data_IF_435905852335
#
_entry.id   IF_435905852335
#
_cell.length_a   1.000
_cell.length_b   1.000
_cell.length_c   1.000
_cell.angle_alpha   90.00
_cell.angle_beta   90.00
_cell.angle_gamma   90.00
#
_symmetry.space_group_name_H-M   'P 1'
#
loop_
_entity.id
_entity.type
_entity.pdbx_description
1 polymer ?
#
# COMPACT_ATOMS: atom_id res chain seq x y z
N UNK A 1 -22.44 7.71 28.76
CA UNK A 1 -23.89 8.41 28.44
C UNK A 1 -25.03 7.17 28.66
N UNK A 2 -25.26 6.27 29.72
CA UNK A 2 -26.20 5.13 29.79
C UNK A 2 -27.90 6.02 29.26
N UNK A 3 -28.20 5.32 27.94
CA UNK A 3 -29.17 6.45 27.78
C UNK A 3 -30.39 5.41 28.86
N UNK A 4 -31.49 6.02 28.56
CA UNK A 4 -33.07 4.87 29.41
C UNK A 4 -33.07 3.45 28.78
N UNK A 5 -33.68 2.34 29.50
CA UNK A 5 -33.57 1.54 28.40
C UNK A 5 -35.00 1.78 27.76
N UNK A 6 -34.76 0.70 26.40
CA UNK A 6 -36.35 0.37 25.74
C UNK A 6 -37.43 0.38 26.47
N UNK A 7 -38.38 0.96 25.97
CA UNK A 7 -40.27 0.61 26.47
C UNK A 7 -40.20 -0.73 25.91
N UNK A 8 -40.79 -1.48 26.93
CA UNK A 8 -41.22 -3.28 26.41
C UNK A 8 -42.11 -3.53 25.64
N UNK A 9 -43.05 -2.43 25.29
CA UNK A 9 -43.54 -2.52 24.06
C UNK A 9 -42.73 -2.47 22.69
N UNK A 10 -41.35 -1.48 22.60
CA UNK A 10 -40.42 -1.88 21.36
C UNK A 10 -39.75 -2.87 21.33
N UNK A 11 -39.20 -3.29 22.34
CA UNK A 11 -38.53 -4.85 22.63
C UNK A 11 -39.82 -5.42 22.23
N UNK A 12 -40.54 -6.09 22.70
CA UNK A 12 -41.75 -7.10 22.25
C UNK A 12 -41.96 -6.66 20.47
N UNK A 13 -41.82 -5.27 20.12
CA UNK A 13 -42.19 -5.29 18.55
C UNK A 13 -40.71 -5.74 17.38
N UNK A 14 -39.30 -5.61 18.66
CA UNK A 14 -38.31 -5.96 17.80
C UNK A 14 -38.23 -7.96 18.00
N UNK A 15 -38.09 -8.35 19.16
CA UNK A 15 -38.47 -9.55 18.99
C UNK A 15 -39.47 -9.60 18.09
N UNK A 16 -40.81 -9.91 17.82
CA UNK A 16 -41.22 -10.15 16.69
C UNK A 16 -41.16 -9.94 15.60
N UNK A 17 -40.14 -8.89 14.97
CA UNK A 17 -39.34 -8.38 13.44
C UNK A 17 -38.37 -9.50 13.71
N UNK A 18 -37.21 -10.00 15.05
CA UNK A 18 -36.43 -11.14 14.71
C UNK A 18 -37.11 -12.48 14.29
N UNK A 19 -38.06 -12.82 14.98
CA UNK A 19 -38.96 -13.92 14.99
C UNK A 19 -39.43 -14.17 13.53
N UNK A 20 -39.59 -13.26 12.89
CA UNK A 20 -40.23 -12.88 11.50
C UNK A 20 -39.06 -13.19 10.65
N UNK A 21 -37.62 -13.35 10.94
CA UNK A 21 -37.06 -13.11 9.59
C UNK A 21 -36.19 -11.97 9.53
N UNK A 22 -36.37 -11.34 10.27
CA UNK A 22 -35.32 -9.56 10.20
C UNK A 22 -35.43 -9.11 8.97
N UNK A 23 -36.43 -9.47 8.26
CA UNK A 23 -36.80 -9.14 7.00
C UNK A 23 -36.62 -7.43 7.05
N UNK A 24 -35.82 -6.41 6.21
CA UNK A 24 -35.80 -5.18 6.25
C UNK A 24 -36.65 -4.67 5.21
N UNK A 25 -37.89 -4.11 5.53
CA UNK A 25 -38.64 -3.23 4.22
C UNK A 25 -37.84 -2.44 3.03
N UNK A 26 -38.50 -3.43 1.81
CA UNK A 26 -37.45 -2.56 0.96
C UNK A 26 -38.52 -0.90 1.02
N UNK A 27 -37.48 -0.42 0.95
CA UNK A 27 -37.42 1.09 0.71
C UNK A 27 -37.47 2.11 1.91
N UNK A 28 -37.16 1.43 3.15
CA UNK A 28 -36.66 1.79 4.61
C UNK A 28 -35.38 1.90 4.83
N UNK A 29 -34.57 1.72 3.86
CA UNK A 29 -32.93 2.37 4.20
C UNK A 29 -32.70 3.69 3.40
N UNK A 30 -32.27 4.20 3.91
CA UNK A 30 -32.11 5.48 3.65
C UNK A 30 -32.07 5.63 1.72
N UNK A 31 -32.00 6.28 1.16
CA UNK A 31 -32.19 6.35 -0.47
C UNK A 31 -31.08 5.93 -0.89
N UNK A 32 -30.45 4.90 -1.24
CA UNK A 32 -29.47 4.26 -1.85
C UNK A 32 -29.19 4.15 -2.96
N UNK A 33 -30.01 5.33 -3.78
CA UNK A 33 -30.57 4.89 -5.14
C UNK A 33 -29.73 6.44 -5.79
N UNK A 34 -28.98 7.25 -4.69
CA UNK A 34 -28.48 8.92 -5.07
C UNK A 34 -26.88 8.68 -4.25
N UNK A 35 -26.64 7.79 -3.43
CA UNK A 35 -25.49 7.80 -2.86
C UNK A 35 -24.68 7.79 -4.41
N UNK A 36 -24.26 8.94 -4.71
CA UNK A 36 -23.06 9.26 -5.72
C UNK A 36 -21.89 8.32 -5.49
N UNK A 37 -21.56 6.88 -6.29
CA UNK A 37 -20.59 5.95 -6.33
C UNK A 37 -19.63 6.36 -6.02
N UNK A 38 -18.76 6.48 -4.56
CA UNK A 38 -17.36 7.19 -4.71
C UNK A 38 -16.48 6.54 -5.74
N UNK A 39 -15.74 8.09 -6.72
CA UNK A 39 -15.15 7.18 -7.73
C UNK A 39 -14.22 6.37 -7.47
N UNK A 40 -13.77 5.71 -6.09
CA UNK A 40 -12.54 4.65 -5.43
C UNK A 40 -13.42 3.36 -6.09
N UNK A 41 -14.39 3.19 -5.88
CA UNK A 41 -15.08 2.14 -6.13
C UNK A 41 -15.87 2.11 -7.48
N UNK A 42 -15.65 3.16 -8.32
CA UNK A 42 -15.91 2.81 -9.66
C UNK A 42 -14.82 2.41 -10.71
N UNK A 43 -14.74 1.20 -11.13
CA UNK A 43 -13.81 0.34 -12.14
C UNK A 43 -12.93 1.00 -13.00
N UNK A 44 -11.51 1.91 -12.70
CA UNK A 44 -10.87 2.26 -13.95
C UNK A 44 -10.79 2.29 -15.02
N UNK A 45 -11.08 3.32 -15.88
CA UNK A 45 -10.64 2.97 -17.44
C UNK A 45 -9.42 4.17 -17.58
N UNK A 46 -9.18 3.32 -18.95
CA UNK A 46 -7.86 3.76 -19.38
C UNK A 46 -8.36 5.44 -20.07
N UNK A 47 -7.91 6.42 -19.24
CA UNK A 47 -7.96 7.81 -20.48
C UNK A 47 -7.14 8.03 -21.49
N UNK A 48 -7.82 8.93 -22.60
CA UNK A 48 -6.92 9.90 -23.52
C UNK A 48 -6.02 9.99 -23.12
N UNK A 49 -4.93 10.40 -23.43
CA UNK A 49 -3.83 10.81 -23.67
C UNK A 49 -3.69 12.28 -24.05
N UNK A 50 -3.85 13.34 -22.86
CA UNK A 50 -4.20 14.74 -23.27
C UNK A 50 -2.81 15.06 -24.46
N UNK A 51 -3.70 16.39 -25.57
CA UNK A 51 -2.84 16.83 -26.40
C UNK A 51 -1.62 18.07 -25.41
N UNK A 52 -0.58 18.06 -25.75
CA UNK A 52 0.26 19.71 -24.58
C UNK A 52 0.63 20.37 -25.45
N UNK A 53 0.65 21.39 -25.26
CA UNK A 53 1.61 22.70 -26.30
C UNK A 53 2.83 22.28 -26.64
N UNK A 54 3.38 21.69 -25.66
CA UNK A 54 5.40 21.46 -25.70
C UNK A 54 5.14 19.92 -25.64
N UNK A 55 4.89 19.65 -27.00
CA UNK A 55 5.21 17.71 -27.25
C UNK A 55 6.33 17.72 -27.45
N UNK A 56 7.57 18.19 -27.10
CA UNK A 56 8.57 17.63 -26.80
C UNK A 56 9.00 17.20 -25.65
N UNK A 57 8.70 17.87 -24.46
CA UNK A 57 8.77 17.14 -22.80
C UNK A 57 8.33 16.28 -22.09
N UNK A 58 6.99 15.26 -22.69
CA UNK A 58 7.01 14.34 -22.44
C UNK A 58 7.82 13.19 -22.34
N UNK A 59 8.12 12.49 -21.93
CA UNK A 59 8.70 11.25 -22.35
C UNK A 59 7.75 9.70 -22.16
N UNK A 60 6.88 10.19 -21.41
CA UNK A 60 5.56 9.02 -21.33
C UNK A 60 4.73 9.44 -21.40
N UNK A 61 3.06 8.82 -21.11
CA UNK A 61 1.91 9.09 -21.09
C UNK A 61 1.34 10.03 -19.89
N UNK A 62 2.36 9.70 -18.71
CA UNK A 62 2.52 9.96 -17.44
C UNK A 62 2.74 11.44 -17.61
N UNK A 63 3.76 11.62 -18.01
CA UNK A 63 4.21 13.34 -18.06
C UNK A 63 3.25 14.44 -18.94
N UNK A 64 2.46 13.58 -19.75
CA UNK A 64 1.23 14.56 -20.75
C UNK A 64 0.09 14.72 -19.99
N UNK A 65 -0.20 14.02 -18.56
CA UNK A 65 -1.37 13.69 -17.70
C UNK A 65 -0.19 15.64 -16.73
N UNK A 66 0.29 15.37 -16.11
CA UNK A 66 1.69 16.48 -15.67
C UNK A 66 1.81 17.57 -16.47
N UNK A 67 2.25 17.45 -17.60
CA UNK A 67 2.09 18.97 -17.90
C UNK A 67 0.84 19.48 -18.83
N UNK A 68 -0.10 18.84 -19.26
CA UNK A 68 -1.62 19.26 -19.25
C UNK A 68 -2.31 20.08 -18.05
N UNK A 69 -1.66 19.47 -16.83
CA UNK A 69 -2.28 19.94 -15.77
C UNK A 69 -1.33 21.25 -15.13
N UNK A 70 0.17 21.34 -15.59
CA UNK A 70 1.38 22.74 -15.50
C UNK A 70 0.59 23.68 -16.50
N UNK A 71 0.28 23.00 -17.69
CA UNK A 71 -0.31 24.07 -18.77
C UNK A 71 -2.01 24.80 -18.37
N UNK A 72 -2.30 23.85 -17.87
CA UNK A 72 -4.05 24.49 -17.31
C UNK A 72 -3.13 25.48 -16.45
N UNK A 73 -3.06 25.64 -15.53
CA UNK A 73 -2.28 26.85 -14.42
C UNK A 73 -1.10 27.47 -14.68
N UNK A 74 -1.38 27.51 -16.48
CA UNK A 74 -0.05 28.99 -16.45
C UNK A 74 1.11 28.71 -15.81
N UNK A 75 1.62 27.16 -15.56
CA UNK A 75 2.98 26.92 -15.24
C UNK A 75 3.54 26.21 -16.04
N UNK A 76 5.11 26.11 -15.88
CA UNK A 76 6.23 25.46 -16.49
C UNK A 76 6.84 24.58 -15.93
N UNK A 77 7.65 23.42 -16.66
CA UNK A 77 8.25 22.40 -15.94
C UNK A 77 9.02 23.29 -15.68
N UNK A 78 10.03 22.88 -14.03
CA UNK A 78 11.53 23.01 -13.73
C UNK A 78 12.50 22.38 -14.42
N UNK A 79 13.62 22.84 -14.76
CA UNK A 79 14.44 22.45 -15.34
C UNK A 79 14.95 21.07 -14.88
N UNK A 80 15.49 20.55 -14.97
CA UNK A 80 15.93 19.24 -14.99
C UNK A 80 17.07 19.46 -13.64
N UNK A 81 17.12 18.62 -12.83
CA UNK A 81 17.80 18.97 -11.64
C UNK A 81 19.68 18.23 -12.26
N UNK A 82 20.67 18.84 -11.45
CA UNK A 82 22.21 18.52 -11.97
C UNK A 82 22.23 16.50 -10.91
N UNK A 83 23.06 16.17 -12.14
CA UNK A 83 23.22 15.11 -11.72
C UNK A 83 23.36 14.41 -10.36
N UNK A 84 23.65 15.54 -9.12
CA UNK A 84 24.34 14.83 -8.40
C UNK A 84 22.76 14.86 -7.31
N UNK A 85 21.94 16.16 -7.53
CA UNK A 85 20.80 15.76 -6.91
C UNK A 85 20.11 14.75 -7.19
N UNK A 86 19.97 14.38 -8.76
CA UNK A 86 18.92 13.76 -9.25
C UNK A 86 19.58 12.34 -8.21
N UNK A 87 21.09 11.48 -8.74
CA UNK A 87 21.21 10.34 -7.71
C UNK A 87 20.99 10.70 -6.45
N UNK A 88 20.98 11.88 -5.77
CA UNK A 88 20.65 11.67 -4.68
C UNK A 88 19.48 11.43 -4.69
N UNK A 89 18.00 12.06 -5.25
CA UNK A 89 17.06 11.83 -4.76
C UNK A 89 16.41 10.02 -5.56
N UNK A 90 17.08 9.77 -6.53
CA UNK A 90 16.43 8.45 -6.88
C UNK A 90 17.17 7.73 -5.54
N UNK A 91 18.20 7.36 -4.60
CA UNK A 91 18.54 6.78 -4.13
C UNK A 91 17.41 6.71 -2.67
N UNK A 92 17.49 7.69 -2.33
CA UNK A 92 16.19 7.82 -1.38
C UNK A 92 14.83 7.55 -1.22
N UNK A 93 14.45 7.37 -2.80
CA UNK A 93 13.34 7.02 -2.95
C UNK A 93 13.29 5.29 -3.50
N UNK A 94 14.13 4.89 -3.99
CA UNK A 94 14.46 3.65 -4.25
C UNK A 94 14.92 3.05 -2.69
N UNK A 95 15.66 3.32 -2.53
CA UNK A 95 16.17 2.34 -0.96
C UNK A 95 16.31 3.12 0.24
N UNK A 96 15.55 4.47 -0.23
CA UNK A 96 15.66 5.15 1.52
C UNK A 96 17.01 5.67 2.32
N UNK A 97 18.01 5.67 1.24
CA UNK A 97 19.50 6.11 1.83
C UNK A 97 20.10 6.90 0.81
N UNK A 98 21.20 7.72 1.12
CA UNK A 98 21.91 9.08 0.71
C UNK A 98 22.88 7.59 -0.33
N UNK A 99 23.08 7.82 -1.52
CA UNK A 99 24.27 7.66 -2.27
C UNK A 99 25.98 8.02 -1.56
N UNK A 100 26.47 6.82 -1.29
CA UNK A 100 27.84 7.40 -0.58
C UNK A 100 28.80 8.06 -2.08
N UNK A 101 29.86 8.73 -1.40
CA UNK A 101 30.97 9.82 -2.18
C UNK A 101 31.48 8.87 -3.58
N UNK A 102 31.69 7.64 -3.06
CA UNK A 102 32.01 7.03 -4.41
C UNK A 102 30.84 6.73 -5.57
N UNK A 103 29.63 6.40 -4.86
CA UNK A 103 28.76 6.45 -5.90
C UNK A 103 28.30 7.69 -6.76
N UNK A 104 28.52 8.76 -6.28
CA UNK A 104 28.49 10.26 -6.87
C UNK A 104 29.10 10.04 -7.89
N UNK A 105 30.66 10.21 -7.59
CA UNK A 105 31.73 10.37 -7.93
C UNK A 105 32.01 9.45 -9.76
N UNK A 106 31.25 7.92 -9.16
CA UNK A 106 31.57 7.03 -10.32
C UNK A 106 30.35 7.50 -11.41
N UNK A 107 28.70 8.29 -10.91
CA UNK A 107 27.81 8.81 -11.94
C UNK A 107 28.34 9.69 -12.31
N UNK A 108 29.22 10.87 -12.36
CA UNK A 108 29.32 12.29 -12.25
C UNK A 108 30.94 11.52 -13.09
N UNK A 109 31.47 10.42 -13.55
CA UNK A 109 32.31 10.34 -14.41
C UNK A 109 31.80 9.15 -15.30
N UNK A 110 30.49 8.74 -14.99
CA UNK A 110 29.88 7.85 -16.43
C UNK A 110 29.45 8.67 -17.18
N UNK A 111 30.25 8.40 -18.79
CA UNK A 111 29.87 8.90 -19.89
C UNK A 111 29.13 7.58 -20.88
N UNK A 112 29.14 7.26 -20.30
CA UNK A 112 27.50 5.69 -21.37
C UNK A 112 26.44 6.52 -21.33
N UNK A 113 25.92 6.04 -22.52
CA UNK A 113 24.74 6.83 -23.15
C UNK A 113 23.11 6.81 -22.33
N UNK A 114 22.99 6.15 -21.37
CA UNK A 114 22.17 6.14 -20.19
C UNK A 114 22.35 5.85 -18.67
N UNK A 115 23.55 6.96 -18.11
CA UNK A 115 24.00 6.58 -16.91
C UNK A 115 23.17 6.63 -15.96
N UNK A 116 22.00 7.37 -15.72
CA UNK A 116 20.61 7.32 -15.06
C UNK A 116 20.09 5.66 -15.27
N UNK A 117 19.61 5.39 -15.90
CA UNK A 117 19.21 4.56 -16.40
C UNK A 117 19.61 3.00 -15.58
N UNK A 118 21.10 3.11 -15.56
CA UNK A 118 21.90 2.32 -15.19
C UNK A 118 21.85 2.09 -13.32
N UNK A 119 21.89 3.62 -13.11
CA UNK A 119 21.57 3.93 -11.68
C UNK A 119 19.99 3.30 -10.74
N UNK A 120 19.44 3.54 -12.04
CA UNK A 120 17.66 2.53 -11.66
C UNK A 120 17.83 1.36 -11.58
N UNK A 121 18.39 0.68 -12.39
CA UNK A 121 18.85 -0.56 -12.37
C UNK A 121 19.20 -1.12 -11.26
N UNK A 122 20.27 -0.29 -10.80
CA UNK A 122 21.50 -1.15 -9.60
C UNK A 122 20.55 -1.00 -8.64
N UNK A 123 20.01 0.34 -8.31
CA UNK A 123 18.77 0.60 -6.89
C UNK A 123 17.98 0.00 -6.80
N UNK A 124 17.20 -0.65 -7.88
CA UNK A 124 16.06 -1.30 -7.98
C UNK A 124 16.58 -3.40 -7.60
N UNK A 125 17.58 -3.79 -8.22
CA UNK A 125 18.16 -4.66 -7.66
C UNK A 125 18.98 -4.70 -6.64
N UNK A 126 18.86 -3.52 -5.42
CA UNK A 126 19.43 -3.65 -4.58
C UNK A 126 18.80 -4.46 -3.35
N UNK A 127 18.92 -4.87 -2.03
CA UNK A 127 18.28 -5.51 -1.07
C UNK A 127 17.95 -4.61 -0.11
N UNK A 128 17.82 -3.27 -0.23
CA UNK A 128 17.21 -2.42 0.40
C UNK A 128 16.00 -1.63 0.05
N UNK A 129 15.65 -1.94 -1.57
CA UNK A 129 14.80 -2.26 -2.12
C UNK A 129 13.85 -2.72 -1.26
N UNK A 130 13.51 -3.85 -1.09
CA UNK A 130 12.64 -4.45 -0.60
C UNK A 130 12.53 -3.96 0.78
N UNK A 131 13.19 -3.61 1.66
CA UNK A 131 13.48 -2.83 3.29
C UNK A 131 12.59 -1.42 3.10
N UNK A 132 13.01 -0.78 2.10
CA UNK A 132 12.65 0.87 1.75
C UNK A 132 11.29 0.40 1.43
N UNK A 133 10.65 -0.21 0.99
CA UNK A 133 8.61 -0.74 0.40
C UNK A 133 8.29 -1.25 1.31
N UNK A 134 9.00 -2.13 1.85
CA UNK A 134 8.22 -3.41 2.33
C UNK A 134 7.26 -2.75 3.80
N UNK A 135 8.46 -1.51 4.56
CA UNK A 135 8.11 -0.98 5.50
C UNK A 135 6.87 -0.52 5.38
N UNK A 136 6.55 -0.07 4.10
CA UNK A 136 4.99 0.49 3.87
C UNK A 136 3.75 -0.24 3.78
N UNK A 137 4.12 -1.42 3.61
CA UNK A 137 3.24 -2.74 4.03
C UNK A 137 2.80 -3.13 5.65
N UNK A 138 4.17 -3.30 5.35
CA UNK A 138 4.62 -3.89 7.24
C UNK A 138 3.82 -2.48 8.18
N UNK A 139 3.84 -1.49 8.02
CA UNK A 139 2.80 -0.30 8.21
C UNK A 139 1.43 -0.34 8.42
N UNK A 140 0.94 -0.71 6.93
CA UNK A 140 -0.51 -1.16 6.98
C UNK A 140 -0.78 -2.34 7.38
N UNK A 141 0.03 -3.63 7.57
CA UNK A 141 -0.02 -4.99 8.19
C UNK A 141 -0.50 -4.79 9.55
N UNK A 142 -0.21 -3.39 10.22
CA UNK A 142 0.31 -3.53 11.37
C UNK A 142 0.95 -4.77 11.82
N UNK A 143 2.24 -4.31 11.13
CA UNK A 143 3.41 -5.31 12.01
C UNK A 143 4.13 -4.64 13.35
N UNK A 144 4.33 -5.69 14.15
CA UNK A 144 5.25 -5.39 15.55
C UNK A 144 5.68 -6.37 15.93
N UNK A 145 6.84 -6.73 16.60
CA UNK A 145 7.90 -7.12 17.04
C UNK A 145 7.49 -7.47 18.71
N UNK A 146 6.27 -7.35 18.63
CA UNK A 146 5.69 -7.19 20.64
C UNK A 146 3.94 -7.48 20.09
N UNK A 147 3.24 -7.80 21.22
CA UNK A 147 1.86 -8.16 21.05
C UNK A 147 1.12 -6.54 21.43
N UNK A 148 1.15 -5.40 21.62
CA UNK A 148 0.53 -3.95 21.46
C UNK A 148 -0.33 -3.45 22.75
N UNK A 149 -0.46 -4.48 23.31
CA UNK A 149 -1.43 -4.52 24.90
C UNK A 149 -0.56 -4.12 25.76
N UNK A 150 -1.05 -4.12 26.94
CA UNK A 150 -0.55 -3.86 28.72
C UNK A 150 0.45 -4.44 28.56
N UNK A 151 0.40 -5.64 28.38
CA UNK A 151 2.25 -6.79 28.85
C UNK A 151 2.96 -6.22 27.92
N UNK A 152 2.65 -5.88 26.66
CA UNK A 152 3.54 -5.49 25.35
C UNK A 152 4.56 -6.95 25.26
N UNK A 153 4.40 -7.96 25.52
CA UNK A 153 5.07 -9.07 25.31
C UNK A 153 5.85 -9.60 23.79
N UNK A 154 7.34 -9.61 23.70
CA UNK A 154 7.85 -9.75 22.20
C UNK A 154 7.81 -10.61 21.65
N UNK A 155 7.35 -10.75 20.63
CA UNK A 155 6.44 -11.75 19.06
C UNK A 155 8.00 -12.25 18.49
N UNK A 156 8.14 -13.43 18.35
CA UNK A 156 8.75 -13.93 17.13
C UNK A 156 8.28 -14.22 15.56
N UNK A 157 7.81 -13.26 15.41
CA UNK A 157 7.45 -12.99 13.59
C UNK A 157 7.91 -11.90 12.59
N UNK A 158 9.51 -12.28 13.15
CA UNK A 158 9.84 -11.50 12.00
C UNK A 158 10.46 -12.17 10.84
N UNK A 159 10.49 -13.40 10.51
CA UNK A 159 9.68 -14.22 9.44
C UNK A 159 9.08 -13.77 8.64
N UNK A 160 8.36 -13.17 9.23
CA UNK A 160 7.09 -12.22 7.75
C UNK A 160 7.99 -11.27 7.63
N UNK A 161 8.06 -10.33 8.24
CA UNK A 161 8.77 -9.07 7.94
C UNK A 161 10.03 -9.77 7.18
N UNK A 162 10.64 -10.58 7.22
CA UNK A 162 11.51 -10.40 6.08
C UNK A 162 11.16 -11.29 4.97
N UNK A 163 9.44 -12.04 5.09
CA UNK A 163 8.98 -12.56 4.13
C UNK A 163 8.77 -11.67 2.79
N UNK A 164 7.99 -10.40 3.31
CA UNK A 164 7.77 -9.05 2.81
C UNK A 164 8.41 -8.06 2.07
N UNK A 165 10.39 -8.57 2.67
CA UNK A 165 11.09 -7.83 1.96
C UNK A 165 11.94 -8.24 1.12
N UNK A 166 11.61 -9.96 1.05
CA UNK A 166 11.52 -10.63 -0.20
C UNK A 166 10.99 -10.98 -1.24
N UNK A 167 9.52 -10.20 -1.27
CA UNK A 167 8.59 -10.16 -1.84
C UNK A 167 8.51 -9.27 -2.69
N UNK A 168 8.93 -7.64 -2.49
CA UNK A 168 9.53 -6.50 -3.02
C UNK A 168 10.57 -6.69 -3.64
N UNK A 169 11.36 -7.54 -3.06
CA UNK A 169 12.93 -7.42 -3.61
C UNK A 169 12.99 -8.30 -5.10
N UNK A 170 12.02 -9.57 -4.88
CA UNK A 170 11.87 -10.36 -6.21
C UNK A 170 10.47 -10.01 -7.20
N UNK A 171 10.35 -8.91 -6.91
CA UNK A 171 8.70 -8.02 -7.42
C UNK A 171 8.04 -8.76 -7.78
N UNK A 172 7.57 -9.31 -6.81
CA UNK A 172 5.97 -10.44 -6.81
C UNK A 172 4.93 -9.97 -7.44
N UNK A 173 4.52 -10.66 -8.24
CA UNK A 173 2.95 -9.97 -8.63
C UNK A 173 2.15 -9.82 -7.48
N UNK A 174 1.49 -8.31 -7.45
CA UNK A 174 0.47 -7.89 -6.38
C UNK A 174 -0.86 -9.43 -6.24
N UNK A 175 -1.25 -9.64 -6.82
CA UNK A 175 -1.97 -10.63 -6.56
C UNK A 175 -1.60 -12.00 -5.83
N UNK A 176 -0.51 -12.65 -6.65
CA UNK A 176 0.09 -13.34 -5.69
C UNK A 176 0.33 -13.00 -4.31
N UNK A 177 1.22 -11.99 -4.24
CA UNK A 177 1.50 -11.08 -2.61
C UNK A 177 0.30 -11.40 -1.79
N UNK A 178 -0.91 -10.84 -2.25
CA UNK A 178 -2.22 -11.16 -1.41
C UNK A 178 -2.45 -12.18 -1.27
N UNK A 179 -2.43 -13.16 -2.23
CA UNK A 179 -3.34 -14.82 -2.01
C UNK A 179 -2.14 -15.25 -0.96
N UNK A 180 -0.75 -15.41 -1.31
CA UNK A 180 0.20 -15.77 -0.34
C UNK A 180 -0.45 -15.56 1.24
N UNK A 181 -0.68 -14.13 1.25
CA UNK A 181 -0.60 -14.07 3.34
C UNK A 181 -2.24 -14.47 3.65
N UNK A 182 -3.24 -14.48 2.40
CA UNK A 182 -4.38 -14.83 3.11
C UNK A 182 -4.74 -16.26 3.36
N UNK A 183 -4.00 -16.87 1.95
CA UNK A 183 -4.46 -18.15 2.29
C UNK A 183 -2.63 -19.19 1.55
N UNK A 184 -1.55 -18.84 1.80
CA UNK A 184 -0.93 -19.52 0.72
C UNK A 184 -0.27 -21.12 1.38
N UNK A 185 -0.95 -21.28 2.92
CA UNK A 185 -0.80 -22.58 3.56
C UNK A 185 -1.84 -23.54 2.88
N UNK A 186 -3.04 -22.77 2.25
CA UNK A 186 -3.75 -23.63 1.60
C UNK A 186 -3.78 -23.99 -0.23
N UNK A 187 -2.79 -23.37 -0.53
CA UNK A 187 -2.35 -23.89 -1.73
C UNK A 187 -2.01 -25.15 -2.49
N UNK A 188 -2.07 -25.88 -3.43
CA UNK A 188 -1.68 -26.86 -3.66
C UNK A 188 -0.27 -26.83 -3.47
N UNK A 189 0.60 -27.97 -3.03
CA UNK A 189 2.06 -28.37 -2.27
C UNK A 189 2.72 -27.05 -1.94
N UNK A 190 1.87 -26.04 -1.05
CA UNK A 190 2.29 -25.14 -0.49
C UNK A 190 3.58 -24.97 0.24
N UNK A 191 4.66 -24.39 -0.43
CA UNK A 191 6.16 -23.95 -0.04
C UNK A 191 6.00 -23.50 1.69
N UNK A 192 7.19 -23.72 2.32
CA UNK A 192 7.55 -22.96 3.24
C UNK A 192 7.43 -21.13 3.50
N UNK A 193 7.70 -20.98 2.06
CA UNK A 193 7.86 -19.25 2.00
C UNK A 193 6.00 -19.14 1.84
N UNK A 194 5.87 -19.45 1.58
CA UNK A 194 4.10 -19.58 1.25
C UNK A 194 3.25 -19.53 2.75
N UNK A 195 4.00 -20.61 3.33
CA UNK A 195 3.35 -20.57 4.87
C UNK A 195 3.91 -19.56 5.91
N UNK A 196 4.89 -19.11 5.82
CA UNK A 196 5.66 -17.61 6.11
C UNK A 196 4.69 -16.30 6.05
N UNK A 197 4.39 -16.65 4.51
CA UNK A 197 3.58 -15.19 3.92
C UNK A 197 1.89 -15.12 5.38
N UNK A 198 1.39 -16.25 5.54
CA UNK A 198 0.18 -16.30 6.36
C UNK A 198 0.30 -15.20 7.85
N UNK A 199 1.73 -14.93 8.18
CA UNK A 199 1.99 -14.61 9.14
C UNK A 199 1.46 -13.20 9.31
N UNK A 200 0.74 -12.95 8.31
CA UNK A 200 0.09 -11.45 7.79
C UNK A 200 -1.06 -11.30 9.17
N UNK A 201 -1.53 -13.00 9.48
CA UNK A 201 -2.85 -12.99 10.10
C UNK A 201 -2.42 -12.70 11.18
N UNK A 202 -0.95 -12.92 11.75
CA UNK A 202 -0.93 -13.08 13.07
C UNK A 202 -0.56 -11.36 13.71
N UNK A 203 -0.69 -10.51 12.81
CA UNK A 203 -0.32 -8.95 13.15
C UNK A 203 -1.40 -8.55 13.98
N UNK A 204 -2.30 -8.57 14.59
CA UNK A 204 -3.22 -8.43 15.50
C UNK A 204 -2.56 -8.62 16.71
N UNK A 205 -3.27 -7.06 17.05
CA UNK A 205 -3.10 -6.82 18.61
C UNK A 205 -3.24 -8.04 19.38
N UNK A 206 -2.44 -8.39 20.89
CA UNK A 206 -3.42 -9.83 21.12
C UNK A 206 -3.26 -9.26 23.26
N UNK A 207 -4.16 -9.55 23.66
CA UNK A 207 -4.11 -9.24 25.09
C UNK A 207 -4.24 -10.47 25.48
N UNK A 208 -3.61 -10.33 26.70
CA UNK A 208 -3.36 -11.70 27.73
C UNK A 208 -4.43 -11.39 29.54
N UNK A 209 -4.53 -10.30 28.94
CA UNK A 209 -5.40 -9.66 30.27
C UNK A 209 -6.78 -9.66 30.80
N UNK A 210 -7.15 -9.75 29.08
CA UNK A 210 -8.57 -9.69 29.07
C UNK A 210 -9.19 -10.69 30.13
N UNK A 211 -9.73 -9.52 31.27
CA UNK A 211 -10.02 -10.02 31.99
C UNK A 211 -11.92 -10.02 31.19
N UNK A 212 -12.34 -11.65 30.90
CA UNK A 212 -13.74 -11.78 30.80
C UNK A 212 -14.59 -11.83 31.95
N UNK A 213 -14.72 -10.58 32.25
CA UNK A 213 -15.67 -10.98 33.41
C UNK A 213 -17.31 -10.73 32.86
#
# INVERSE_FOLDING_TARGET
MEGDPLPAAEIEMVRAWIDQGAEWPDGMGADVAEVKRHWAFIPPKRPDVPRVRNSRWPANAIDSFVLARLEKEDLAPSPEADRVTLLRRLSLDLIGLPPTIQEVDAFLADKSPNPYEKQVERLLSSPHYGERWGRHWLDAARYADSDGFEKDKQRKVWFYRDWVIQAFNRDLPYDRFIIDQIAGDLLPDATQDQKVATGFLRNSMSNEEGGVD
#
